data_IF_073965699412
#
_entry.id   IF_073965699412
#
_cell.length_a   1.000
_cell.length_b   1.000
_cell.length_c   1.000
_cell.angle_alpha   90.00
_cell.angle_beta   90.00
_cell.angle_gamma   90.00
#
_symmetry.space_group_name_H-M   'P 1'
#
loop_
_entity.id
_entity.type
_entity.pdbx_description
1 polymer ?
#
# COMPACT_ATOMS: atom_id res chain seq x y z
N UNK A 1 -26.04 -7.78 0.50
CA UNK A 1 -26.31 -6.44 -0.31
C UNK A 1 -24.95 -5.46 -0.34
N UNK A 2 -24.23 -4.89 -0.87
CA UNK A 2 -23.23 -3.93 -1.11
C UNK A 2 -23.82 -3.47 -2.13
N UNK A 3 -23.61 -1.23 -1.61
CA UNK A 3 -24.29 -0.82 -2.29
C UNK A 3 -22.80 0.72 -1.86
N UNK A 4 -22.07 1.39 -2.75
CA UNK A 4 -21.01 1.77 -2.27
C UNK A 4 -21.42 3.53 -3.07
N UNK A 5 -21.28 4.75 -2.80
CA UNK A 5 -20.40 5.77 -3.80
C UNK A 5 -19.47 6.17 -3.12
N UNK A 6 -18.34 6.71 -4.05
CA UNK A 6 -17.13 6.69 -3.79
C UNK A 6 -16.46 7.96 -4.87
N UNK A 7 -15.62 8.45 -4.39
CA UNK A 7 -14.79 9.94 -5.19
C UNK A 7 -13.87 9.04 -5.83
N UNK A 8 -14.02 9.23 -7.24
CA UNK A 8 -13.24 8.60 -7.96
C UNK A 8 -11.62 8.76 -7.86
N UNK A 9 -11.51 9.94 -7.24
CA UNK A 9 -9.85 9.69 -6.63
C UNK A 9 -9.56 8.77 -5.49
N UNK A 10 -10.43 8.81 -4.58
CA UNK A 10 -9.97 8.12 -3.51
C UNK A 10 -10.52 6.37 -4.03
N UNK A 11 -11.08 6.01 -4.96
CA UNK A 11 -11.07 4.15 -5.34
C UNK A 11 -9.78 4.18 -6.05
N UNK A 12 -9.53 5.21 -6.98
CA UNK A 12 -8.07 5.08 -7.63
C UNK A 12 -7.07 4.83 -6.91
N UNK A 13 -6.90 6.05 -5.20
CA UNK A 13 -5.75 5.89 -5.10
C UNK A 13 -5.50 4.08 -4.02
N UNK A 14 -6.59 3.72 -3.45
CA UNK A 14 -6.85 2.22 -3.29
C UNK A 14 -6.53 1.19 -3.67
N UNK A 15 -7.39 1.44 -5.67
CA UNK A 15 -6.58 0.34 -6.07
C UNK A 15 -4.97 0.32 -6.63
N UNK A 16 -4.92 1.81 -7.24
CA UNK A 16 -3.18 1.46 -7.04
C UNK A 16 -2.42 1.24 -6.16
N UNK A 17 -2.39 1.22 -4.72
CA UNK A 17 -2.15 0.95 -3.95
C UNK A 17 -1.84 -0.94 -3.97
N UNK A 18 -2.85 -1.12 -4.74
CA UNK A 18 -2.88 -2.99 -4.41
C UNK A 18 -2.06 -3.19 -5.69
N UNK A 19 -2.78 -3.07 -6.89
CA UNK A 19 -2.05 -3.41 -7.81
C UNK A 19 -0.65 -3.20 -8.45
N UNK A 20 0.40 -2.41 -7.60
CA UNK A 20 1.48 -2.52 -7.21
C UNK A 20 1.97 -3.79 -7.14
N UNK A 21 1.08 -5.17 -6.25
CA UNK A 21 1.79 -5.98 -5.79
C UNK A 21 0.54 -7.20 -6.45
N UNK A 22 -0.56 -6.69 -6.59
CA UNK A 22 -1.41 -8.09 -7.04
C UNK A 22 -2.63 -8.04 -8.94
N UNK A 23 -2.61 -8.55 -9.51
CA UNK A 23 -3.74 -8.36 -10.62
C UNK A 23 -5.42 -8.28 -9.59
N UNK A 24 -5.08 -9.69 -8.96
CA UNK A 24 -6.35 -9.79 -8.50
C UNK A 24 -6.36 -9.94 -7.28
N UNK A 25 -7.37 -9.58 -6.61
CA UNK A 25 -8.12 -9.68 -4.77
C UNK A 25 -9.23 -10.01 -4.32
N UNK A 26 -9.15 -10.03 -3.17
CA UNK A 26 -10.24 -10.43 -2.36
C UNK A 26 -10.73 -9.58 -1.73
N UNK A 27 -12.03 -8.31 -1.85
CA UNK A 27 -12.58 -7.93 -1.09
C UNK A 27 -13.31 -8.00 -0.27
N UNK A 28 -13.07 -7.52 1.06
CA UNK A 28 -14.02 -7.58 2.19
C UNK A 28 -15.42 -6.13 2.64
N UNK A 29 -16.12 -6.78 2.50
CA UNK A 29 -17.08 -5.68 2.36
C UNK A 29 -17.85 -5.86 3.85
N UNK A 30 -17.32 -4.88 4.85
CA UNK A 30 -17.57 -5.34 5.90
C UNK A 30 -18.83 -4.04 6.83
N UNK A 31 -19.67 -4.12 7.41
CA UNK A 31 -20.26 -3.26 7.67
C UNK A 31 -19.72 -1.39 7.94
N UNK A 32 -18.56 -1.26 8.76
CA UNK A 32 -18.06 0.23 8.74
C UNK A 32 -16.81 0.09 7.96
N UNK A 33 -16.26 -0.83 7.01
CA UNK A 33 -15.14 -0.62 6.20
C UNK A 33 -15.11 -1.74 4.93
N UNK A 34 -14.59 -1.00 3.66
CA UNK A 34 -13.97 -1.94 2.93
C UNK A 34 -12.33 -2.14 2.74
N UNK A 35 -11.95 -3.66 3.20
CA UNK A 35 -10.63 -3.70 2.97
C UNK A 35 -10.01 -4.59 1.93
N UNK A 36 -9.08 -4.50 1.91
CA UNK A 36 -8.16 -5.91 0.84
C UNK A 36 -6.75 -6.00 1.62
N UNK A 37 -6.74 -7.85 1.08
CA UNK A 37 -5.51 -7.80 1.90
C UNK A 37 -4.58 -8.77 0.71
N UNK A 38 -3.70 -8.61 0.16
CA UNK A 38 -2.78 -9.09 -0.37
C UNK A 38 -1.44 -9.75 -0.60
N UNK A 39 -1.21 -10.78 -1.13
CA UNK A 39 0.55 -10.72 -0.72
C UNK A 39 0.38 -11.26 -2.37
N UNK A 40 1.93 -10.89 -2.87
CA UNK A 40 2.44 -10.98 -4.27
C UNK A 40 2.91 -12.37 -4.52
N UNK A 41 2.82 -12.75 -5.87
CA UNK A 41 3.15 -14.44 -5.95
C UNK A 41 4.25 -15.03 -5.28
N UNK A 42 5.42 -13.80 -5.25
CA UNK A 42 6.58 -14.33 -4.45
C UNK A 42 6.58 -14.51 -3.06
N UNK A 43 5.51 -14.24 -2.19
CA UNK A 43 5.83 -14.03 -0.86
C UNK A 43 6.27 -13.03 -0.28
N UNK A 44 6.89 -11.79 -1.06
CA UNK A 44 7.83 -11.09 -0.39
C UNK A 44 7.35 -9.58 -0.08
N UNK A 45 6.28 -9.48 -0.89
CA UNK A 45 5.38 -7.95 -0.46
C UNK A 45 3.82 -8.22 -0.30
N UNK A 46 3.14 -7.70 1.02
CA UNK A 46 2.44 -7.37 1.29
C UNK A 46 1.31 -6.36 1.43
N UNK A 47 0.65 -6.04 1.16
CA UNK A 47 -0.43 -4.90 1.22
C UNK A 47 -1.72 -5.40 2.20
N UNK A 48 -1.65 -4.30 3.14
CA UNK A 48 -2.99 -4.74 3.34
C UNK A 48 -3.63 -3.69 3.77
N UNK A 49 -4.86 -2.91 3.44
CA UNK A 49 -5.89 -1.77 2.88
C UNK A 49 -7.33 -1.59 3.96
N UNK A 50 -7.62 -0.60 4.13
CA UNK A 50 -8.65 -0.36 5.04
C UNK A 50 -9.31 1.17 4.36
N UNK A 51 -10.63 0.96 3.90
CA UNK A 51 -11.01 2.23 3.67
C UNK A 51 -12.22 2.46 4.22
N UNK A 52 -12.46 3.18 5.52
CA UNK A 52 -13.70 3.59 6.32
C UNK A 52 -14.96 3.50 5.38
N UNK A 53 -16.02 3.17 6.24
CA UNK A 53 -17.39 3.73 5.43
C UNK A 53 -17.43 5.20 5.10
N UNK A 54 -16.76 5.94 5.76
CA UNK A 54 -16.36 7.57 6.11
C UNK A 54 -16.02 7.98 4.94
N UNK A 55 -14.98 7.34 4.29
CA UNK A 55 -14.63 7.29 3.39
C UNK A 55 -15.27 7.59 1.74
N UNK A 56 -16.35 7.10 1.63
CA UNK A 56 -17.71 6.98 1.03
C UNK A 56 -18.81 7.83 1.51
N UNK A 57 -19.23 8.37 0.55
CA UNK A 57 -20.60 9.84 0.39
C UNK A 57 -21.69 8.45 0.78
N UNK A 58 -21.72 7.33 0.42
CA UNK A 58 -22.91 6.34 0.82
C UNK A 58 -21.84 4.89 0.85
N UNK A 59 -22.48 4.50 1.94
CA UNK A 59 -22.02 3.22 2.03
C UNK A 59 -22.90 2.13 2.86
N UNK A 60 -23.12 0.82 1.77
CA UNK A 60 -24.34 -0.10 2.79
C UNK A 60 -23.62 -1.32 2.51
N UNK A 61 -22.92 -2.15 3.52
CA UNK A 61 -22.55 -3.64 3.23
C UNK A 61 -23.34 -3.87 4.87
N UNK A 62 -23.48 -5.59 4.57
CA UNK A 62 -23.95 -6.84 5.45
C UNK A 62 -22.86 -7.67 5.70
N UNK A 63 -21.83 -7.59 5.12
CA UNK A 63 -20.78 -8.87 5.05
C UNK A 63 -20.91 -9.19 3.52
N UNK A 64 -19.32 -9.85 3.68
CA UNK A 64 -19.23 -10.67 2.15
C UNK A 64 -17.76 -10.70 2.01
N UNK A 65 -17.56 -11.96 0.97
CA UNK A 65 -15.80 -11.26 0.22
C UNK A 65 -16.43 -11.52 -1.42
N UNK A 66 -15.61 -10.34 -1.88
CA UNK A 66 -15.90 -10.66 -3.63
C UNK A 66 -14.28 -10.58 -4.61
N UNK A 67 -14.30 -11.26 -4.91
CA UNK A 67 -13.18 -11.63 -5.60
C UNK A 67 -12.74 -10.87 -6.91
N UNK A 68 -12.19 -9.96 -7.08
CA UNK A 68 -12.08 -8.81 -8.43
C UNK A 68 -10.79 -9.41 -9.00
N UNK A 69 -11.18 -9.01 -10.46
CA UNK A 69 -9.83 -8.42 -10.82
C UNK A 69 -9.73 -6.79 -11.26
N UNK A 70 -8.25 -6.77 -10.85
CA UNK A 70 -7.97 -5.50 -10.05
C UNK A 70 -7.96 -4.44 -11.73
N UNK A 71 -6.97 -4.88 -12.49
CA UNK A 71 -6.78 -4.80 -13.45
C UNK A 71 -7.99 -3.97 -14.74
N UNK A 72 -9.09 -4.60 -14.65
CA UNK A 72 -10.17 -4.28 -15.00
C UNK A 72 -11.24 -3.22 -13.78
N UNK A 73 -10.96 -3.61 -12.74
CA UNK A 73 -11.58 -2.00 -12.11
C UNK A 73 -11.15 -1.00 -12.38
N UNK A 74 -10.23 -1.20 -12.15
CA UNK A 74 -8.45 -0.12 -12.37
C UNK A 74 -9.00 0.92 -13.71
N UNK A 75 -9.01 0.43 -14.84
CA UNK A 75 -9.77 0.58 -16.07
C UNK A 75 -11.37 1.01 -16.16
N UNK A 76 -11.70 0.94 -15.38
CA UNK A 76 -12.50 1.33 -15.22
C UNK A 76 -13.28 2.84 -14.07
N UNK A 77 -12.54 2.34 -13.30
CA UNK A 77 -12.59 3.32 -12.54
C UNK A 77 -11.74 4.68 -13.15
N UNK A 78 -10.87 4.59 -13.92
CA UNK A 78 -9.65 5.18 -14.79
C UNK A 78 -10.76 5.81 -16.12
N UNK A 79 -12.02 5.58 -16.65
CA UNK A 79 -12.68 6.19 -17.05
C UNK A 79 -13.24 7.84 -16.80
N UNK A 80 -13.15 7.83 -15.36
CA UNK A 80 -13.80 9.27 -14.34
C UNK A 80 -13.20 9.92 -14.70
N UNK A 81 -13.68 11.63 -14.34
CA UNK A 81 -12.73 12.57 -14.06
C UNK A 81 -12.88 12.17 -12.08
N UNK A 82 -11.78 13.09 -11.81
CA UNK A 82 -11.15 13.12 -10.42
C UNK A 82 -12.30 13.71 -9.49
N UNK A 83 -13.21 14.30 -10.02
CA UNK A 83 -14.57 14.84 -9.06
C UNK A 83 -15.64 13.75 -9.47
N UNK A 84 -15.34 13.19 -10.20
CA UNK A 84 -16.36 11.90 -10.64
C UNK A 84 -16.76 11.04 -9.23
N UNK A 85 -18.17 11.03 -9.00
CA UNK A 85 -18.59 10.12 -8.02
C UNK A 85 -18.82 8.63 -8.51
N UNK A 86 -18.28 7.54 -7.97
CA UNK A 86 -18.14 6.14 -8.77
C UNK A 86 -19.62 5.33 -8.03
N UNK A 87 -20.51 4.68 -8.66
CA UNK A 87 -21.33 4.09 -7.83
C UNK A 87 -21.24 2.94 -7.80
N UNK A 88 -20.83 1.82 -6.49
CA UNK A 88 -20.34 1.05 -7.23
C UNK A 88 -22.01 -0.23 -6.21
N UNK A 89 -22.31 -1.46 -7.10
CA UNK A 89 -23.32 -2.15 -6.30
C UNK A 89 -23.07 -3.56 -6.66
N UNK A 90 -23.51 -4.62 -5.88
CA UNK A 90 -22.91 -5.55 -6.05
C UNK A 90 -24.51 -6.44 -6.31
N UNK A 91 -24.25 -7.07 -7.14
CA UNK A 91 -25.70 -7.92 -7.58
C UNK A 91 -25.31 -9.70 -7.32
N UNK A 92 -25.92 -9.58 -6.21
CA UNK A 92 -25.77 -11.17 -5.63
C UNK A 92 -26.10 -12.52 -6.48
N UNK A 93 -27.33 -12.30 -7.08
CA UNK A 93 -28.12 -13.06 -7.98
C UNK A 93 -27.20 -13.49 -9.25
N UNK A 94 -26.37 -12.58 -9.61
CA UNK A 94 -25.75 -12.40 -10.63
C UNK A 94 -24.10 -12.94 -10.73
N UNK A 95 -23.68 -12.55 -9.30
CA UNK A 95 -22.79 -12.72 -9.03
C UNK A 95 -21.56 -11.73 -9.97
N UNK A 96 -22.18 -9.96 -9.90
CA UNK A 96 -21.63 -9.08 -10.88
C UNK A 96 -21.32 -7.51 -9.87
N UNK A 97 -20.48 -7.19 -10.03
CA UNK A 97 -20.26 -5.65 -9.37
C UNK A 97 -20.32 -4.66 -10.93
N UNK A 98 -21.91 -3.99 -10.43
CA UNK A 98 -22.25 -2.76 -11.29
C UNK A 98 -21.58 -1.44 -10.97
N UNK A 99 -20.78 -1.19 -11.74
CA UNK A 99 -20.22 -0.06 -11.82
C UNK A 99 -21.31 1.81 -12.68
N UNK A 100 -21.71 2.53 -11.80
CA UNK A 100 -21.33 3.59 -12.57
C UNK A 100 -21.01 4.64 -12.30
N UNK A 101 -20.85 5.68 -13.85
CA UNK A 101 -19.52 7.05 -13.18
C UNK A 101 -20.40 7.53 -14.50
N UNK A 102 -20.82 8.60 -14.07
CA UNK A 102 -21.85 10.31 -14.87
C UNK A 102 -22.23 9.62 -16.40
N UNK A 103 -23.01 8.43 -15.77
CA UNK A 103 -24.30 7.70 -17.25
C UNK A 103 -23.49 7.06 -17.97
N UNK A 104 -22.21 6.44 -17.84
CA UNK A 104 -22.12 5.16 -18.27
C UNK A 104 -22.25 4.02 -17.14
N UNK A 105 -22.26 2.77 -17.75
CA UNK A 105 -22.87 1.62 -17.22
C UNK A 105 -21.97 0.88 -17.20
N UNK A 106 -21.14 0.05 -16.37
CA UNK A 106 -20.21 -1.04 -16.83
C UNK A 106 -20.41 -2.56 -15.68
N UNK A 107 -20.57 -3.69 -16.15
CA UNK A 107 -20.69 -4.88 -15.26
C UNK A 107 -19.55 -5.58 -15.27
N UNK A 108 -19.02 -5.61 -14.37
CA UNK A 108 -17.59 -6.26 -14.30
C UNK A 108 -18.09 -7.86 -13.19
N UNK A 109 -17.92 -9.27 -14.56
CA UNK A 109 -17.70 -10.50 -13.71
C UNK A 109 -16.64 -10.67 -12.20
N UNK A 110 -17.42 -11.06 -11.60
CA UNK A 110 -16.45 -11.02 -9.93
C UNK A 110 -15.63 -12.68 -10.27
N UNK A 111 -14.68 -12.63 -9.86
CA UNK A 111 -14.21 -13.78 -9.42
C UNK A 111 -14.65 -14.51 -8.26
N UNK A 112 -14.29 -16.01 -7.98
CA UNK A 112 -14.63 -16.66 -6.81
C UNK A 112 -13.60 -16.30 -6.04
N UNK A 113 -13.70 -15.85 -4.54
CA UNK A 113 -13.12 -15.70 -3.60
C UNK A 113 -12.23 -17.22 -3.18
N UNK A 114 -12.94 -18.34 -3.82
CA UNK A 114 -12.37 -19.97 -3.35
C UNK A 114 -10.93 -19.89 -4.38
N UNK A 115 -11.52 -19.24 -5.50
CA UNK A 115 -10.19 -19.77 -6.89
C UNK A 115 -8.81 -18.32 -6.63
N UNK A 116 -9.05 -17.23 -5.72
CA UNK A 116 -8.19 -16.57 -5.81
C UNK A 116 -7.48 -17.11 -4.31
N UNK A 117 -5.98 -16.74 -4.43
CA UNK A 117 -4.77 -16.71 -3.38
C UNK A 117 -5.57 -16.30 -2.27
N UNK A 118 -4.98 -17.10 -0.91
CA UNK A 118 -5.38 -16.72 0.22
C UNK A 118 -4.66 -15.90 0.80
N UNK A 119 -5.25 -15.30 1.25
CA UNK A 119 -5.14 -13.92 2.42
C UNK A 119 -4.06 -14.16 3.37
N UNK A 120 -3.00 -13.69 3.71
CA UNK A 120 -2.13 -13.43 4.44
C UNK A 120 -2.26 -13.20 6.19
N UNK A 121 -1.62 -13.76 6.98
CA UNK A 121 -1.93 -13.30 8.48
C UNK A 121 -0.72 -12.02 8.47
N UNK A 122 -1.73 -11.47 8.96
CA UNK A 122 -0.34 -10.00 9.46
C UNK A 122 0.20 -10.44 10.97
N UNK A 123 1.89 -10.67 10.54
CA UNK A 123 2.72 -10.79 11.65
C UNK A 123 2.31 -9.93 12.66
N UNK A 124 2.43 -10.39 13.82
CA UNK A 124 2.97 -9.59 15.32
C UNK A 124 3.88 -9.24 15.74
N UNK A 125 4.67 -7.80 14.79
CA UNK A 125 6.14 -8.01 14.78
C UNK A 125 6.38 -6.42 15.95
N UNK A 126 6.88 -6.79 16.75
CA UNK A 126 7.95 -6.12 17.65
C UNK A 126 8.74 -5.38 16.83
N UNK A 127 8.79 -3.69 16.28
CA UNK A 127 9.33 -3.47 15.60
C UNK A 127 10.56 -2.37 16.42
N UNK A 128 11.65 -2.47 16.63
CA UNK A 128 11.97 -1.49 17.33
C UNK A 128 12.63 -0.08 16.84
N UNK A 129 12.19 0.42 15.67
CA UNK A 129 12.14 1.77 15.26
C UNK A 129 11.05 2.50 15.11
N UNK A 130 10.55 3.53 14.80
CA UNK A 130 9.63 3.71 13.67
C UNK A 130 9.81 5.39 14.12
N UNK A 131 9.81 5.98 12.55
CA UNK A 131 9.90 6.54 11.85
C UNK A 131 8.92 7.05 11.38
N UNK A 132 8.45 8.97 11.00
CA UNK A 132 7.74 9.51 10.72
C UNK A 132 8.51 10.65 9.67
N UNK A 133 8.06 10.60 8.15
CA UNK A 133 8.40 11.01 7.32
C UNK A 133 7.69 11.81 6.56
N UNK A 134 8.09 12.59 5.63
CA UNK A 134 7.02 12.65 4.00
C UNK A 134 7.76 12.05 3.19
N UNK A 135 6.43 11.61 2.20
CA UNK A 135 7.03 10.69 0.98
C UNK A 135 7.99 11.21 0.16
N UNK A 136 8.03 12.41 0.04
CA UNK A 136 8.92 12.99 -0.86
C UNK A 136 10.50 12.77 -0.31
N UNK A 137 11.07 12.69 1.24
CA UNK A 137 11.54 12.21 1.60
C UNK A 137 11.95 10.74 0.67
N UNK A 138 10.97 9.48 1.49
CA UNK A 138 11.28 8.32 1.07
C UNK A 138 11.36 7.70 -0.72
N UNK A 139 10.87 9.05 -1.42
CA UNK A 139 10.80 8.43 -2.74
C UNK A 139 12.32 9.48 -3.22
N UNK A 140 12.73 10.39 -2.68
CA UNK A 140 14.11 10.86 -2.64
C UNK A 140 15.07 9.56 -2.26
N UNK A 141 15.42 9.16 -1.56
CA UNK A 141 16.22 7.97 -0.78
C UNK A 141 15.79 7.02 -1.85
N UNK A 142 14.49 6.13 -2.11
CA UNK A 142 14.31 5.34 -3.14
C UNK A 142 15.26 5.28 -4.47
N UNK A 143 15.22 6.82 -5.43
CA UNK A 143 15.77 7.48 -6.58
C UNK A 143 17.03 7.14 -6.52
N UNK A 144 17.18 7.52 -5.38
CA UNK A 144 18.86 8.19 -5.38
C UNK A 144 19.42 6.45 -5.42
N UNK A 145 19.03 5.56 -4.34
CA UNK A 145 19.38 4.30 -4.16
C UNK A 145 19.37 3.19 -5.84
N UNK A 146 18.25 4.01 -6.38
CA UNK A 146 18.44 3.10 -7.93
C UNK A 146 19.20 3.33 -8.88
N UNK A 147 19.70 4.04 -8.84
CA UNK A 147 21.24 4.65 -9.61
C UNK A 147 22.51 3.83 -9.08
N UNK A 148 22.52 3.28 -7.99
CA UNK A 148 23.96 2.79 -7.34
C UNK A 148 23.75 0.56 -7.16
N UNK A 149 22.35 0.53 -7.20
CA UNK A 149 22.27 -1.08 -6.30
C UNK A 149 20.55 -1.61 -6.81
N UNK A 150 20.74 -2.74 -6.44
CA UNK A 150 19.36 -3.21 -6.62
C UNK A 150 18.51 -3.65 -5.10
N UNK A 151 19.52 -3.08 -4.16
CA UNK A 151 19.01 -3.33 -3.26
C UNK A 151 19.27 -2.09 -1.92
N UNK A 152 18.38 -1.40 -1.27
CA UNK A 152 18.72 -0.63 -0.45
C UNK A 152 18.15 -1.44 1.16
N UNK A 153 19.45 -0.37 1.85
CA UNK A 153 19.71 -0.62 3.52
C UNK A 153 18.46 0.15 4.11
N UNK A 154 17.58 0.12 4.34
CA UNK A 154 17.42 1.13 5.86
C UNK A 154 18.14 0.85 7.31
N UNK A 155 18.39 1.88 8.01
CA UNK A 155 19.16 2.00 9.00
C UNK A 155 18.98 2.92 9.90
N UNK A 156 18.76 3.21 11.05
CA UNK A 156 18.77 3.70 12.38
C UNK A 156 19.88 3.89 13.15
N UNK A 157 20.48 5.00 13.16
CA UNK A 157 21.63 5.06 14.19
C UNK A 157 20.87 5.79 15.38
N UNK A 158 20.85 4.97 16.45
CA UNK A 158 20.37 5.24 17.92
C UNK A 158 20.90 6.13 18.53
N UNK A 159 22.06 6.63 18.48
CA UNK A 159 23.02 7.13 19.17
C UNK A 159 22.94 8.78 18.15
N UNK A 160 22.83 9.11 17.08
CA UNK A 160 22.19 10.31 16.60
C UNK A 160 20.95 10.81 16.05
N UNK A 161 20.08 9.77 16.58
CA UNK A 161 18.86 9.26 15.67
C UNK A 161 18.34 9.73 14.53
N UNK A 162 19.47 9.38 13.76
CA UNK A 162 19.33 9.44 12.16
C UNK A 162 18.82 8.49 11.55
N UNK A 163 18.01 8.77 10.34
CA UNK A 163 17.66 7.37 9.55
C UNK A 163 18.56 7.87 8.45
N UNK A 164 18.72 6.51 7.87
CA UNK A 164 19.49 6.46 6.77
C UNK A 164 19.00 5.47 5.95
N UNK A 165 18.93 5.80 4.62
CA UNK A 165 18.60 4.89 3.23
C UNK A 165 19.79 5.06 2.70
N UNK A 166 20.57 3.91 2.68
CA UNK A 166 21.94 3.34 1.85
C UNK A 166 21.61 2.75 0.59
N UNK A 167 22.17 2.37 -0.12
CA UNK A 167 22.48 1.36 -1.18
C UNK A 167 24.36 1.92 -1.86
N UNK A 168 24.70 0.60 -1.71
CA UNK A 168 26.21 0.10 -2.52
C UNK A 168 26.11 -0.65 -3.80
N UNK A 169 27.37 0.02 -3.99
CA UNK A 169 27.42 -0.62 -6.03
C UNK A 169 28.66 -1.23 -6.05
N UNK A 170 29.02 -1.27 -7.20
CA UNK A 170 29.73 -1.73 -7.20
C UNK A 170 31.24 -0.66 -7.72
N UNK A 171 30.75 0.30 -7.68
CA UNK A 171 31.62 1.53 -7.85
C UNK A 171 31.34 2.92 -7.26
N UNK A 172 30.05 3.17 -7.13
CA UNK A 172 29.32 4.15 -6.88
C UNK A 172 28.40 4.02 -5.56
N UNK A 173 27.97 4.97 -4.43
CA UNK A 173 27.58 4.56 -3.20
C UNK A 173 26.56 5.94 -2.99
N UNK A 174 25.75 5.36 -2.06
CA UNK A 174 24.87 6.69 -1.97
C UNK A 174 24.30 6.18 -0.19
N UNK A 175 24.54 7.72 0.17
CA UNK A 175 23.64 7.19 1.95
C UNK A 175 22.78 8.71 1.87
N UNK A 176 21.47 8.79 2.08
CA UNK A 176 21.03 9.66 1.88
C UNK A 176 20.56 9.41 3.78
N UNK A 177 21.15 10.22 5.03
CA UNK A 177 21.08 10.81 6.24
C UNK A 177 20.04 11.50 6.44
N UNK A 178 19.00 11.23 7.06
CA UNK A 178 17.72 12.01 7.54
C UNK A 178 17.43 12.12 9.40
N UNK A 179 18.38 13.56 9.89
CA UNK A 179 18.67 13.73 11.20
C UNK A 179 16.75 14.18 11.36
N UNK A 180 16.98 14.27 12.56
CA UNK A 180 15.11 14.90 13.46
C UNK A 180 14.79 16.17 13.16
N UNK A 181 15.19 17.00 12.83
CA UNK A 181 15.03 18.21 11.89
C UNK A 181 14.63 18.06 10.85
N UNK A 182 14.90 16.82 9.70
CA UNK A 182 13.94 16.33 8.92
C UNK A 182 12.91 15.49 8.84
N UNK A 183 12.53 15.03 9.67
CA UNK A 183 11.44 13.79 9.90
C UNK A 183 10.52 14.51 10.86
N UNK A 184 9.88 13.99 10.83
CA UNK A 184 8.13 14.60 11.49
C UNK A 184 8.25 13.84 13.27
N UNK A 185 8.51 12.54 13.39
CA UNK A 185 9.09 12.09 14.27
C UNK A 185 10.08 10.96 13.74
N UNK A 186 10.98 10.46 15.25
CA UNK A 186 11.44 9.35 15.30
C UNK A 186 11.60 8.56 17.17
N UNK A 187 11.27 7.37 16.55
CA UNK A 187 11.42 6.58 18.23
C UNK A 187 12.76 5.59 17.69
N UNK A 188 13.76 5.95 18.08
CA UNK A 188 15.13 5.52 17.65
C UNK A 188 15.23 4.80 18.50
N UNK A 189 14.99 2.92 17.70
CA UNK A 189 16.16 1.84 18.13
C UNK A 189 16.71 1.37 17.06
N UNK A 190 17.19 -0.25 17.97
CA UNK A 190 18.21 -0.72 16.67
C UNK A 190 17.46 -1.35 15.55
N UNK A 191 18.15 -0.75 14.23
CA UNK A 191 17.20 -1.39 13.30
C UNK A 191 17.92 -0.91 11.96
N UNK A 192 18.27 -2.19 11.22
CA UNK A 192 18.97 -2.31 9.98
C UNK A 192 18.96 -3.94 9.36
N UNK A 193 18.30 -3.19 7.94
CA UNK A 193 17.44 -4.45 6.96
C UNK A 193 17.53 -3.80 5.80
N UNK A 194 18.18 -4.81 5.11
CA UNK A 194 18.69 -4.68 3.52
C UNK A 194 17.01 -5.13 2.91
N UNK A 195 16.48 -4.47 1.80
CA UNK A 195 15.30 -4.64 0.87
C UNK A 195 15.86 -4.39 -0.61
N UNK A 196 14.67 -5.37 -1.02
CA UNK A 196 14.50 -5.17 -2.67
C UNK A 196 14.09 -4.09 -2.98
N UNK A 197 15.04 -3.32 -3.91
CA UNK A 197 14.79 -1.87 -4.39
C UNK A 197 13.33 -2.00 -5.46
N UNK A 198 13.75 -3.31 -6.16
CA UNK A 198 12.21 -3.20 -6.90
C UNK A 198 10.81 -2.83 -6.50
N UNK A 199 10.57 -3.96 -5.57
CA UNK A 199 9.48 -3.57 -4.70
C UNK A 199 9.06 -2.39 -3.67
N UNK A 200 10.02 -1.68 -2.98
CA UNK A 200 9.99 -0.21 -2.79
C UNK A 200 9.78 0.76 -3.90
N UNK A 201 10.49 0.53 -4.69
CA UNK A 201 10.39 1.64 -5.74
C UNK A 201 8.50 1.37 -6.87
N UNK A 202 8.02 0.13 -6.34
CA UNK A 202 6.49 -0.48 -7.04
C UNK A 202 5.50 0.48 -5.95
N UNK A 203 6.19 -0.12 -4.59
CA UNK A 203 5.03 0.32 -3.63
C UNK A 203 5.21 2.07 -3.46
N UNK A 204 6.18 2.43 -3.65
CA UNK A 204 6.61 4.31 -3.79
C UNK A 204 5.76 4.77 -4.76
N UNK A 205 5.45 4.45 -5.57
CA UNK A 205 4.32 4.48 -6.85
C UNK A 205 3.36 5.09 -6.68
N UNK A 206 2.74 4.02 -5.71
CA UNK A 206 1.87 4.71 -5.13
C UNK A 206 0.92 5.29 -4.11
N UNK A 207 2.45 5.49 -2.79
CA UNK A 207 2.85 6.67 -1.58
C UNK A 207 3.00 8.00 -2.19
N UNK A 208 1.55 9.04 -2.17
CA UNK A 208 1.89 10.96 -2.72
C UNK A 208 2.56 11.06 -2.08
N UNK A 209 3.81 11.99 -2.56
CA UNK A 209 4.76 12.53 -2.26
C UNK A 209 4.22 13.35 -0.92
N UNK A 210 3.25 13.91 -0.77
CA UNK A 210 2.96 15.01 0.17
C UNK A 210 2.62 14.10 1.62
N UNK A 211 2.22 12.66 1.24
CA UNK A 211 1.95 11.73 2.74
C UNK A 211 2.63 11.93 3.99
N UNK A 212 2.32 11.68 5.26
CA UNK A 212 3.05 11.13 5.55
C UNK A 212 3.04 9.78 6.29
N UNK A 213 4.41 9.07 5.78
CA UNK A 213 4.94 7.56 5.62
C UNK A 213 5.44 7.22 7.21
N UNK A 214 4.74 6.36 7.94
CA UNK A 214 5.24 5.88 8.96
C UNK A 214 5.86 4.08 8.62
N UNK A 215 7.31 4.35 8.95
CA UNK A 215 8.12 2.93 8.43
C UNK A 215 8.35 2.45 9.82
N UNK A 216 7.75 1.78 10.06
CA UNK A 216 8.41 0.26 11.44
C UNK A 216 9.22 -0.26 10.59
N UNK A 217 10.59 -0.53 11.29
CA UNK A 217 11.74 -1.01 10.91
C UNK A 217 12.57 -1.65 12.16
N UNK A 218 12.85 -2.78 12.18
CA UNK A 218 13.53 -3.52 13.34
C UNK A 218 14.91 -4.37 12.42
N UNK A 219 15.70 -5.51 13.06
CA UNK A 219 16.58 -5.72 12.58
C UNK A 219 16.77 -7.16 11.69
N UNK A 220 16.88 -7.38 10.47
CA UNK A 220 16.27 -8.36 9.54
C UNK A 220 14.81 -8.97 9.87
N UNK A 221 14.03 -7.49 10.34
CA UNK A 221 12.29 -7.91 9.81
C UNK A 221 11.92 -7.13 9.02
N UNK A 222 10.55 -8.12 8.23
CA UNK A 222 10.10 -7.24 7.69
C UNK A 222 9.65 -5.46 7.92
N UNK A 223 9.93 -4.87 6.85
CA UNK A 223 9.64 -3.44 7.26
C UNK A 223 8.12 -3.25 6.72
N UNK A 224 7.50 -2.40 7.35
CA UNK A 224 6.06 -1.64 7.64
C UNK A 224 6.32 -0.35 6.86
N UNK A 225 5.12 -0.13 5.86
CA UNK A 225 5.41 1.17 5.51
C UNK A 225 4.00 1.50 5.49
N UNK A 226 3.70 2.46 6.49
CA UNK A 226 1.87 2.81 6.40
C UNK A 226 1.60 4.08 6.25
N UNK A 227 0.89 4.39 5.45
CA UNK A 227 0.08 5.79 4.58
C UNK A 227 -1.02 5.78 5.02
N UNK A 228 -2.04 7.03 4.90
CA UNK A 228 -3.22 7.94 4.48
C UNK A 228 -3.48 7.77 3.59
N UNK A 229 -4.47 7.52 3.21
CA UNK A 229 -5.65 8.42 1.71
C UNK A 229 -6.90 9.01 2.45
N UNK A 230 -7.63 9.01 1.23
CA UNK A 230 -8.92 9.98 1.38
C UNK A 230 -9.44 10.58 2.97
N UNK A 231 -8.62 11.53 3.01
CA UNK A 231 -8.17 12.36 4.08
C UNK A 231 -8.10 11.86 5.37
N UNK A 232 -7.36 10.87 5.48
CA UNK A 232 -7.03 9.89 6.62
C UNK A 232 -8.06 8.64 7.16
N UNK A 233 -9.45 9.20 6.18
CA UNK A 233 -10.37 7.23 5.93
C UNK A 233 -9.78 6.45 5.33
N UNK A 234 -8.60 6.65 4.88
CA UNK A 234 -8.23 5.03 4.37
C UNK A 234 -6.65 4.54 4.97
N UNK A 235 -6.53 3.44 4.88
CA UNK A 235 -4.76 3.24 5.56
C UNK A 235 -4.27 2.17 4.72
N UNK A 236 -3.15 2.23 4.58
CA UNK A 236 -2.63 1.51 3.48
C UNK A 236 -1.14 1.31 4.25
N UNK A 237 -1.23 -0.25 4.14
CA UNK A 237 -0.29 -0.68 5.18
C UNK A 237 0.91 -1.75 4.23
N UNK A 238 1.81 -1.40 3.76
CA UNK A 238 2.79 -2.65 2.91
C UNK A 238 3.83 -2.98 4.08
N UNK A 239 3.97 -4.22 3.72
CA UNK A 239 4.81 -5.11 4.77
C UNK A 239 5.92 -5.26 2.91
N UNK A 240 7.81 -5.76 3.43
CA UNK A 240 8.61 -5.97 2.36
C UNK A 240 9.23 -6.88 3.44
N UNK A 241 9.27 -8.01 2.97
CA UNK A 241 10.47 -8.89 3.61
C UNK A 241 11.48 -8.88 3.71
N UNK A 242 12.60 -8.37 4.35
CA UNK A 242 14.42 -8.35 4.03
C UNK A 242 14.87 -8.92 3.21
N UNK A 243 16.03 -9.11 2.67
CA UNK A 243 17.11 -9.72 2.26
C UNK A 243 17.58 -10.20 3.44
N UNK A 244 18.20 -11.49 3.03
CA UNK A 244 19.16 -12.22 4.07
C UNK A 244 20.55 -11.67 4.07
N UNK A 245 21.27 -10.73 4.64
CA UNK A 245 22.45 -10.72 3.93
C UNK A 245 23.73 -11.77 4.39
N UNK A 246 23.96 -12.18 3.55
CA UNK A 246 25.10 -13.65 3.22
C UNK A 246 26.55 -12.97 3.26
N UNK A 247 26.88 -13.46 4.40
CA UNK A 247 28.37 -13.13 5.24
C UNK A 247 29.56 -13.72 3.98
#
# INVERSE_FOLDING_TARGET
>A
MFKAIVSAATLRDALDSVSVLVDECKIRLNEESLSIRAVDPANVGMVDLTLDAAAFESYEADGGVIGVNLSRLEEVAGMAGSGDLIHLTLDEETRKLNIRIDGLSYTLALIDPDSIRQEPDIPDLDLAADIVLEGTHLDRGIKAADMVSDHIRLRVDAAEETFHIEAEGDTDDVDLSLPPADLISIEAGAADSLFSLDYLKDMNKAIPTDAEVTVELGEEFPVKLHYQIAEGMGTITYMLAPRIQSD
#
